data_IF_296737597653
#
_entry.id   IF_296737597653
#
_cell.length_a   1.000
_cell.length_b   1.000
_cell.length_c   1.000
_cell.angle_alpha   90.00
_cell.angle_beta   90.00
_cell.angle_gamma   90.00
#
_symmetry.space_group_name_H-M   'P 1'
#
loop_
_entity.id
_entity.type
_entity.pdbx_description
1 polymer ?
#
# COMPACT_ATOMS: atom_id res chain seq x y z
N UNK A 1 11.02 8.01 14.90
CA UNK A 1 11.44 6.89 13.92
C UNK A 1 10.76 5.88 13.10
N UNK A 2 9.96 5.13 14.35
CA UNK A 2 9.12 4.19 14.18
C UNK A 2 7.90 4.15 12.69
N UNK A 3 7.40 5.44 12.72
CA UNK A 3 6.43 6.32 11.98
C UNK A 3 7.35 6.31 10.62
N UNK A 4 7.81 6.49 10.27
CA UNK A 4 9.05 7.06 9.14
C UNK A 4 9.24 5.65 8.78
N UNK A 5 9.93 5.00 9.29
CA UNK A 5 9.97 3.50 8.98
C UNK A 5 9.19 2.79 8.28
N UNK A 6 7.73 3.19 8.57
CA UNK A 6 6.35 2.60 8.05
C UNK A 6 5.80 3.38 7.06
N UNK A 7 6.37 4.77 7.00
CA UNK A 7 6.03 5.58 5.50
C UNK A 7 6.91 4.92 4.38
N UNK A 8 8.15 4.11 4.35
CA UNK A 8 8.86 3.59 3.33
C UNK A 8 8.50 2.47 3.14
N UNK A 9 8.23 1.34 3.68
CA UNK A 9 7.03 0.43 3.71
C UNK A 9 5.89 -0.24 4.87
N UNK A 10 5.09 -0.56 4.61
CA UNK A 10 4.22 -0.76 5.60
C UNK A 10 4.94 -2.20 6.52
N UNK A 11 4.23 -2.04 8.02
CA UNK A 11 4.95 -2.77 8.88
C UNK A 11 6.43 -2.82 9.77
N UNK A 12 7.13 -2.26 8.79
CA UNK A 12 8.57 -1.78 9.43
C UNK A 12 8.64 -1.08 10.51
N UNK A 13 8.12 0.17 10.87
CA UNK A 13 7.70 0.14 12.28
C UNK A 13 7.27 -0.47 13.76
N UNK A 14 6.48 -0.94 12.90
CA UNK A 14 5.88 -1.95 13.69
C UNK A 14 6.93 -3.46 14.06
N UNK A 15 7.82 -3.92 13.32
CA UNK A 15 9.33 -4.79 13.96
C UNK A 15 10.35 -3.88 14.56
N UNK A 16 10.10 -2.67 14.37
CA UNK A 16 11.06 -1.35 14.93
C UNK A 16 10.62 -1.75 16.83
N UNK A 17 9.36 -1.37 16.67
CA UNK A 17 9.04 -1.58 17.68
C UNK A 17 8.66 -2.58 19.00
N UNK A 18 9.31 -4.12 18.04
CA UNK A 18 9.30 -5.48 18.49
C UNK A 18 7.53 -5.89 18.73
N UNK A 19 6.84 -5.57 17.34
CA UNK A 19 5.46 -6.23 17.48
C UNK A 19 5.61 -7.03 15.96
N UNK A 20 6.11 -7.92 16.02
CA UNK A 20 6.62 -8.54 14.59
C UNK A 20 5.69 -9.68 13.91
N UNK A 21 4.12 -9.93 14.92
CA UNK A 21 2.57 -10.33 14.46
C UNK A 21 2.06 -9.46 13.51
N UNK A 22 2.05 -7.85 14.05
CA UNK A 22 1.76 -6.95 13.26
C UNK A 22 2.25 -6.18 12.17
N UNK A 23 3.24 -6.03 12.38
CA UNK A 23 4.68 -6.45 11.03
C UNK A 23 4.15 -6.88 9.95
N UNK A 24 4.43 -8.19 10.33
CA UNK A 24 4.18 -9.22 9.31
C UNK A 24 2.07 -9.12 8.73
N UNK A 25 1.70 -8.61 9.57
CA UNK A 25 0.08 -8.55 8.92
C UNK A 25 0.19 -7.40 7.92
N UNK A 26 0.75 -6.41 7.92
CA UNK A 26 0.56 -4.82 7.52
C UNK A 26 1.31 -5.45 5.93
N UNK A 27 2.56 -5.88 6.25
CA UNK A 27 3.42 -6.42 4.97
C UNK A 27 1.99 -6.98 4.11
N UNK A 28 2.29 -8.24 4.55
CA UNK A 28 1.43 -9.03 3.71
C UNK A 28 -0.13 -8.29 3.25
N UNK A 29 -0.69 -8.02 3.85
CA UNK A 29 -1.53 -6.59 3.17
C UNK A 29 -1.24 -6.14 2.01
N UNK A 30 -0.20 -5.36 2.48
CA UNK A 30 0.30 -4.30 1.71
C UNK A 30 1.12 -5.34 0.45
N UNK A 31 1.09 -6.47 0.08
CA UNK A 31 2.02 -7.11 -0.72
C UNK A 31 1.03 -7.69 -1.65
N UNK A 32 0.09 -8.02 -0.91
CA UNK A 32 -1.38 -8.42 -1.76
C UNK A 32 -2.27 -7.54 -2.46
N UNK A 33 -2.26 -6.59 -1.98
CA UNK A 33 -2.76 -5.16 -2.39
C UNK A 33 -1.72 -5.06 -3.96
N UNK A 34 -0.51 -4.51 -3.44
CA UNK A 34 0.43 -4.00 -4.57
C UNK A 34 0.90 -5.40 -5.96
N UNK A 35 0.54 -6.51 -5.23
CA UNK A 35 0.45 -7.43 -6.31
C UNK A 35 -1.02 -7.62 -7.48
N UNK A 36 -2.06 -7.42 -7.00
CA UNK A 36 -3.75 -6.82 -7.26
C UNK A 36 -3.46 -6.14 -8.59
N UNK A 37 -2.37 -5.03 -7.81
CA UNK A 37 -2.53 -3.46 -8.34
C UNK A 37 -1.97 -3.80 -9.89
N UNK A 38 -0.71 -4.18 -9.39
CA UNK A 38 0.39 -4.67 -10.81
C UNK A 38 -0.12 -5.45 -11.76
N UNK A 39 -0.67 -6.54 -11.27
CA UNK A 39 -1.58 -7.54 -12.28
C UNK A 39 -2.81 -7.46 -12.79
N UNK A 40 -3.29 -6.09 -12.06
CA UNK A 40 -4.58 -5.32 -13.01
C UNK A 40 -3.54 -4.04 -14.12
N UNK A 41 -2.90 -3.85 -14.24
CA UNK A 41 -2.25 -3.04 -15.26
C UNK A 41 -1.84 -3.59 -16.47
N UNK A 42 -2.77 -3.96 -17.33
CA UNK A 42 -1.87 -4.16 -19.14
C UNK A 42 -0.67 -3.00 -19.66
N UNK A 43 0.08 -2.77 -19.64
CA UNK A 43 1.00 -2.02 -20.26
C UNK A 43 0.41 -1.63 -22.05
N UNK A 44 -0.30 -2.62 -22.61
CA UNK A 44 -0.71 -2.22 -24.22
C UNK A 44 -2.15 -1.77 -23.89
N UNK A 45 -2.95 -1.60 -23.04
CA UNK A 45 -3.90 -1.17 -22.31
C UNK A 45 -3.94 0.31 -22.33
N UNK A 46 -2.46 0.50 -21.75
CA UNK A 46 -1.91 1.89 -20.97
C UNK A 46 -1.72 2.78 -22.34
N UNK A 47 -0.67 2.03 -23.18
CA UNK A 47 -0.27 2.80 -23.99
C UNK A 47 -1.48 3.10 -25.54
N UNK A 48 -2.63 2.12 -25.19
CA UNK A 48 -3.40 2.57 -26.29
C UNK A 48 -4.71 3.36 -25.91
N UNK A 49 -5.23 3.38 -24.73
CA UNK A 49 -5.88 4.52 -24.01
C UNK A 49 -4.76 6.19 -23.81
N UNK A 50 -3.54 5.84 -23.80
CA UNK A 50 -3.01 7.16 -23.88
C UNK A 50 -2.98 7.95 -25.22
N UNK A 51 -2.61 7.12 -26.92
CA UNK A 51 -2.66 7.36 -27.88
C UNK A 51 -4.51 7.43 -27.94
N UNK A 52 -5.36 6.78 -27.36
CA UNK A 52 -7.01 7.22 -28.60
C UNK A 52 -7.23 8.54 -27.31
N UNK A 53 -6.87 8.47 -26.02
CA UNK A 53 -7.55 9.63 -24.96
C UNK A 53 -8.78 9.04 -24.35
N UNK A 54 -8.95 7.80 -24.58
CA UNK A 54 -9.52 6.72 -23.87
C UNK A 54 -9.45 6.14 -22.43
N UNK A 55 -10.45 5.71 -21.84
CA UNK A 55 -9.82 5.37 -19.46
C UNK A 55 -9.92 4.21 -20.02
N UNK A 56 -9.20 3.38 -19.43
CA UNK A 56 -8.78 2.01 -19.57
C UNK A 56 -10.08 1.48 -18.85
N UNK A 57 -10.93 0.53 -19.17
CA UNK A 57 -12.05 -0.39 -18.31
C UNK A 57 -12.11 -0.78 -17.21
N UNK A 58 -10.65 -0.50 -17.08
CA UNK A 58 -10.43 -1.40 -15.24
C UNK A 58 -10.01 0.05 -14.06
N UNK A 59 -10.04 0.80 -14.63
CA UNK A 59 -9.81 2.23 -13.98
C UNK A 59 -10.35 2.43 -12.87
N UNK A 60 -11.80 1.87 -12.29
CA UNK A 60 -12.68 2.25 -11.24
C UNK A 60 -11.93 1.19 -9.96
N UNK A 61 -11.41 -0.06 -10.60
CA UNK A 61 -10.91 -1.08 -9.75
C UNK A 61 -9.38 -0.51 -9.12
N UNK A 62 -8.67 0.03 -10.45
CA UNK A 62 -6.87 0.76 -9.78
C UNK A 62 -7.15 1.43 -8.88
N UNK A 63 -8.37 2.77 -9.18
CA UNK A 63 -8.25 3.22 -8.21
C UNK A 63 -8.74 3.34 -6.91
N UNK A 64 -9.60 2.42 -6.78
CA UNK A 64 -10.22 1.61 -5.16
C UNK A 64 -8.78 0.95 -4.85
N UNK A 65 -7.93 0.40 -5.60
CA UNK A 65 -6.72 -0.65 -5.06
C UNK A 65 -5.92 0.56 -4.45
N UNK A 66 -5.83 1.41 -5.02
CA UNK A 66 -4.96 2.26 -4.82
C UNK A 66 -5.37 3.18 -3.53
N UNK A 67 -6.41 3.25 -3.37
CA UNK A 67 -6.97 4.00 -2.13
C UNK A 67 -7.25 3.22 -1.21
N UNK A 68 -6.84 2.20 -1.16
CA UNK A 68 -6.68 0.83 0.09
C UNK A 68 -5.10 0.93 0.37
N UNK A 69 -4.28 0.78 -0.79
CA UNK A 69 -2.86 0.61 -0.70
C UNK A 69 -2.81 2.05 0.32
N UNK A 70 -3.22 3.33 -0.23
CA UNK A 70 -3.10 4.65 0.80
C UNK A 70 -3.44 4.41 2.31
N UNK A 71 -4.60 3.62 2.08
CA UNK A 71 -5.42 3.82 3.88
C UNK A 71 -4.61 2.30 4.35
N UNK A 72 -3.91 1.85 4.11
CA UNK A 72 -2.98 0.62 4.33
C UNK A 72 -1.78 1.45 5.09
N UNK A 73 -0.84 2.18 3.99
CA UNK A 73 0.22 3.07 4.44
C UNK A 73 -0.28 4.04 5.39
N UNK A 74 -1.22 4.42 5.44
CA UNK A 74 -1.13 5.47 6.69
C UNK A 74 -1.61 4.92 7.86
N UNK A 75 -2.24 3.94 7.86
CA UNK A 75 -2.76 3.01 9.41
C UNK A 75 -1.81 2.27 9.93
N UNK A 76 -0.79 2.14 8.68
CA UNK A 76 0.34 1.64 9.22
C UNK A 76 1.63 2.66 9.87
N UNK A 77 1.35 2.93 9.69
CA UNK A 77 2.43 4.69 9.84
C UNK A 77 1.71 5.12 11.40
N UNK A 78 0.32 5.09 11.52
CA UNK A 78 -0.29 5.92 12.60
C UNK A 78 -0.51 4.95 13.59
N UNK A 79 -0.14 4.26 13.66
CA UNK A 79 -0.06 2.57 14.33
C UNK A 79 1.63 2.46 14.96
N UNK A 80 1.99 2.43 14.00
CA UNK A 80 3.84 2.51 14.61
C UNK A 80 3.99 3.81 15.33
N UNK A 81 3.49 5.19 14.68
CA UNK A 81 3.35 6.24 15.74
C UNK A 81 2.94 6.61 17.33
N UNK A 82 1.77 5.40 17.13
CA UNK A 82 1.13 5.44 18.39
C UNK A 82 1.86 4.50 19.20
N UNK A 83 2.33 3.39 18.53
CA UNK A 83 2.59 1.91 19.86
C UNK A 83 4.30 2.77 20.19
N UNK A 84 5.07 3.90 19.38
CA UNK A 84 6.16 4.24 19.98
C UNK A 84 6.21 4.89 21.09
N UNK A 85 4.71 5.57 20.69
CA UNK A 85 4.40 6.47 21.96
C UNK A 85 3.86 5.63 23.30
N UNK A 86 3.82 4.63 23.59
CA UNK A 86 3.05 4.20 24.38
C UNK A 86 4.12 3.10 25.13
N UNK A 87 5.79 2.70 24.41
CA UNK A 87 6.67 2.01 24.64
C UNK A 87 7.79 2.71 25.15
#
# INVERSE_FOLDING_TARGET
MAGLLSSVLPGLGQFYNRQPGKGAGFLLVFLVLVGLLISGVDLKDLDQALASGTVPDNIGTLLMLELLVLGILIWSIVDAARTAKKS
#
